data_IF_304735953900
#
_entry.id   IF_304735953900
#
_cell.length_a   1.000
_cell.length_b   1.000
_cell.length_c   1.000
_cell.angle_alpha   90.00
_cell.angle_beta   90.00
_cell.angle_gamma   90.00
#
_symmetry.space_group_name_H-M   'P 1'
#
loop_
_entity.id
_entity.type
_entity.pdbx_description
1 polymer ?
#
# COMPACT_ATOMS: atom_id res chain seq x y z
N UNK A 1 60.71 -52.41 -9.83
CA UNK A 1 59.94 -51.80 -11.25
C UNK A 1 58.60 -51.95 -11.13
N UNK A 2 57.67 -51.05 -10.45
CA UNK A 2 55.76 -51.44 -10.31
C UNK A 2 55.59 -50.04 -9.83
N UNK A 3 54.73 -49.15 -10.51
CA UNK A 3 54.19 -48.13 -10.62
C UNK A 3 52.63 -48.52 -9.85
N UNK A 4 51.61 -47.68 -9.43
CA UNK A 4 50.32 -47.40 -9.46
C UNK A 4 49.78 -47.51 -7.95
N UNK A 5 48.95 -46.49 -7.46
CA UNK A 5 48.33 -45.25 -8.09
C UNK A 5 47.45 -44.66 -6.76
N UNK A 6 47.42 -43.47 -6.14
CA UNK A 6 46.73 -42.66 -5.61
C UNK A 6 45.36 -42.62 -6.33
N UNK A 7 44.00 -42.64 -5.85
CA UNK A 7 43.10 -42.13 -6.59
C UNK A 7 42.58 -41.07 -5.89
N UNK A 8 42.52 -39.91 -6.67
CA UNK A 8 42.18 -38.67 -6.56
C UNK A 8 40.74 -38.89 -6.90
N UNK A 9 39.55 -38.59 -5.59
CA UNK A 9 38.03 -38.21 -6.36
C UNK A 9 38.12 -36.98 -6.58
N UNK A 10 37.83 -36.29 -7.32
CA UNK A 10 37.21 -35.07 -8.31
C UNK A 10 35.74 -34.97 -7.46
N UNK A 11 35.42 -33.93 -6.45
CA UNK A 11 34.02 -33.64 -6.22
C UNK A 11 34.12 -32.43 -7.06
N UNK A 12 32.96 -33.14 -7.86
CA UNK A 12 32.56 -31.76 -9.10
C UNK A 12 31.36 -31.05 -8.38
N UNK A 13 31.83 -29.58 -8.16
CA UNK A 13 30.80 -28.17 -7.99
C UNK A 13 29.93 -28.25 -9.03
N UNK A 14 28.22 -28.67 -9.24
CA UNK A 14 27.86 -28.07 -10.10
C UNK A 14 27.23 -26.71 -9.69
N UNK A 15 27.97 -25.75 -10.60
CA UNK A 15 27.68 -24.13 -10.92
C UNK A 15 26.39 -24.43 -11.31
N UNK A 16 25.28 -24.05 -10.50
CA UNK A 16 24.11 -23.86 -11.08
C UNK A 16 24.45 -22.21 -11.48
N UNK A 17 24.15 -21.72 -12.46
CA UNK A 17 24.44 -20.58 -13.27
C UNK A 17 22.79 -20.17 -12.82
N UNK A 18 22.96 -19.03 -11.92
CA UNK A 18 21.92 -18.23 -12.22
C UNK A 18 21.16 -17.41 -13.01
N UNK A 19 20.60 -17.54 -13.47
CA UNK A 19 19.84 -16.24 -14.41
C UNK A 19 19.48 -15.22 -14.21
N UNK A 20 20.22 -14.43 -13.56
CA UNK A 20 20.25 -12.85 -13.71
C UNK A 20 19.31 -12.02 -14.44
N UNK A 21 18.49 -12.61 -14.44
CA UNK A 21 17.55 -11.69 -15.02
C UNK A 21 17.04 -10.00 -13.96
N UNK A 22 17.46 -9.14 -14.23
CA UNK A 22 17.62 -7.87 -13.35
C UNK A 22 16.35 -7.61 -12.66
N UNK A 23 16.12 -7.64 -11.60
CA UNK A 23 14.30 -7.53 -11.02
C UNK A 23 13.83 -6.40 -11.96
N UNK A 24 12.50 -6.55 -12.75
CA UNK A 24 11.80 -5.48 -13.27
C UNK A 24 12.34 -3.91 -12.46
N UNK A 25 12.87 -2.69 -13.21
CA UNK A 25 12.97 -1.44 -12.46
C UNK A 25 11.06 -1.31 -11.98
N UNK A 26 11.31 -0.97 -10.71
CA UNK A 26 9.60 -0.46 -10.65
C UNK A 26 9.67 0.96 -10.47
N UNK A 27 8.88 1.61 -11.51
CA UNK A 27 8.95 2.95 -11.61
C UNK A 27 8.34 3.86 -10.32
N UNK A 28 9.03 5.19 -10.03
CA UNK A 28 8.90 5.68 -9.00
C UNK A 28 8.08 6.94 -9.39
N UNK A 29 6.65 7.50 -8.80
CA UNK A 29 5.85 8.25 -8.86
C UNK A 29 5.85 9.61 -7.66
N UNK A 30 5.44 10.15 -8.05
CA UNK A 30 4.98 11.54 -6.62
C UNK A 30 3.69 11.85 -6.77
N UNK A 31 2.79 11.90 -5.96
CA UNK A 31 1.75 11.95 -5.97
C UNK A 31 1.28 13.27 -6.10
N UNK A 32 0.01 13.62 -6.95
CA UNK A 32 -0.40 14.88 -7.35
C UNK A 32 -1.02 15.86 -6.49
N UNK A 33 -1.11 16.84 -6.18
CA UNK A 33 -1.31 17.49 -4.96
C UNK A 33 -2.30 18.44 -5.05
N UNK A 34 -4.10 18.08 -4.11
CA UNK A 34 -4.99 18.64 -4.02
C UNK A 34 -5.53 19.82 -2.97
N UNK A 35 -6.32 19.78 -2.74
CA UNK A 35 -6.97 21.16 -1.62
C UNK A 35 -6.84 20.25 -0.53
N UNK A 36 -7.37 20.61 0.56
CA UNK A 36 -7.84 20.31 1.73
C UNK A 36 -9.45 19.62 1.57
N UNK A 37 -9.73 18.54 2.48
CA UNK A 37 -10.55 17.86 1.88
C UNK A 37 -11.64 18.75 2.40
N UNK A 38 -12.99 18.80 1.84
CA UNK A 38 -13.92 18.78 2.30
C UNK A 38 -14.82 18.26 2.89
N UNK A 39 -15.34 18.56 4.53
CA UNK A 39 -16.30 17.77 4.70
C UNK A 39 -17.31 17.00 4.24
N UNK A 40 -17.98 18.11 3.08
CA UNK A 40 -19.20 17.76 2.59
C UNK A 40 -18.97 17.21 1.03
N UNK A 41 -17.36 17.18 0.54
CA UNK A 41 -17.25 16.46 -0.32
C UNK A 41 -17.25 14.91 -0.30
N UNK A 42 -17.82 14.27 -0.81
CA UNK A 42 -17.82 12.87 -0.77
C UNK A 42 -16.99 11.77 -1.35
N UNK A 43 -15.86 12.85 -2.08
CA UNK A 43 -14.71 12.05 -2.25
C UNK A 43 -14.40 11.86 -3.85
N UNK A 44 -13.44 11.30 -4.75
CA UNK A 44 -13.26 11.17 -6.04
C UNK A 44 -14.76 10.24 -6.65
N UNK A 45 -14.85 10.02 -7.73
CA UNK A 45 -15.24 8.71 -8.13
C UNK A 45 -14.72 7.45 -8.11
N UNK A 46 -14.46 6.87 -7.13
CA UNK A 46 -13.62 6.11 -6.53
C UNK A 46 -14.04 4.56 -6.90
N UNK A 47 -13.27 3.53 -6.89
CA UNK A 47 -13.64 2.38 -7.66
C UNK A 47 -14.70 1.57 -7.03
N UNK A 48 -15.33 2.32 -5.71
CA UNK A 48 -15.86 2.08 -5.12
C UNK A 48 -17.63 2.30 -5.59
N UNK A 49 -17.57 2.54 -6.79
CA UNK A 49 -19.02 3.02 -7.61
C UNK A 49 -19.56 2.11 -8.25
N UNK A 50 -18.34 1.01 -8.52
CA UNK A 50 -18.17 0.04 -9.46
C UNK A 50 -17.91 -1.12 -8.81
N UNK A 51 -16.85 -1.55 -8.08
CA UNK A 51 -16.49 -2.57 -7.60
C UNK A 51 -16.37 -2.61 -6.34
N UNK A 52 -16.70 -3.33 -5.42
CA UNK A 52 -16.41 -3.33 -3.72
C UNK A 52 -14.99 -4.25 -3.52
N UNK A 53 -14.71 -4.32 -2.76
CA UNK A 53 -13.30 -5.27 -1.79
C UNK A 53 -13.32 -5.10 -0.36
N UNK A 54 -12.45 -6.18 -0.26
CA UNK A 54 -12.02 -6.47 1.55
C UNK A 54 -10.83 -5.84 1.45
N UNK A 55 -10.50 -4.95 2.72
CA UNK A 55 -9.45 -4.59 3.07
C UNK A 55 -8.80 -5.06 4.52
N UNK A 56 -7.43 -5.29 4.49
CA UNK A 56 -6.94 -5.86 5.20
C UNK A 56 -5.33 -5.08 5.73
N UNK A 57 -5.22 -4.47 7.64
CA UNK A 57 -3.83 -4.44 7.48
C UNK A 57 -3.26 -5.15 8.27
N UNK A 58 -2.01 -5.50 8.22
CA UNK A 58 -0.86 -5.89 8.96
C UNK A 58 -0.79 -6.15 10.26
N UNK A 59 -1.24 -4.58 10.43
CA UNK A 59 -1.54 -4.58 12.17
C UNK A 59 -2.54 -3.16 12.18
N UNK A 60 -3.01 -2.96 13.43
CA UNK A 60 -3.25 -1.36 13.95
C UNK A 60 -3.01 -1.17 15.44
N UNK A 61 -2.89 -0.18 15.50
CA UNK A 61 -2.89 0.80 16.85
C UNK A 61 -4.11 0.14 17.52
N UNK A 62 -3.41 -0.45 19.11
CA UNK A 62 -5.01 -0.59 19.95
C UNK A 62 -5.88 0.76 20.34
N UNK A 63 -7.11 0.59 20.44
CA UNK A 63 -7.91 1.82 20.54
C UNK A 63 -7.77 2.33 21.96
N UNK A 64 -7.79 3.72 21.78
CA UNK A 64 -7.63 4.55 23.18
C UNK A 64 -8.71 5.45 23.30
N UNK A 65 -8.82 5.55 24.98
CA UNK A 65 -10.60 6.10 24.67
C UNK A 65 -11.09 5.59 24.08
N UNK A 66 -11.83 6.72 23.49
CA UNK A 66 -13.23 6.81 22.24
C UNK A 66 -12.69 6.51 21.15
N UNK A 67 -11.31 6.49 20.88
CA UNK A 67 -10.72 6.49 19.32
C UNK A 67 -10.38 4.90 18.93
N UNK A 68 -10.47 4.71 17.45
CA UNK A 68 -10.09 3.39 17.13
C UNK A 68 -9.83 3.74 15.91
N UNK A 69 -8.81 2.64 15.38
CA UNK A 69 -7.66 2.91 14.65
C UNK A 69 -7.23 1.60 13.66
N UNK A 70 -8.52 0.73 13.23
CA UNK A 70 -8.14 -0.79 12.51
C UNK A 70 -8.37 -0.20 10.92
N UNK A 71 -8.44 -1.05 9.85
CA UNK A 71 -8.64 -1.02 8.85
C UNK A 71 -9.22 -0.34 8.57
N UNK A 72 -10.52 -0.47 9.17
CA UNK A 72 -12.19 0.16 8.76
C UNK A 72 -12.12 1.54 8.48
N UNK A 73 -11.36 2.15 8.66
CA UNK A 73 -11.01 3.63 8.81
C UNK A 73 -10.11 4.20 7.68
N UNK A 74 -9.80 3.55 6.97
CA UNK A 74 -8.75 3.65 5.55
C UNK A 74 -9.21 4.04 4.54
N UNK A 75 -10.48 3.49 4.23
CA UNK A 75 -11.36 4.13 3.04
C UNK A 75 -13.16 4.26 3.64
N UNK A 76 -12.95 4.75 4.77
CA UNK A 76 -14.69 5.02 5.69
C UNK A 76 -15.06 6.64 4.95
N UNK A 77 -14.29 7.53 4.30
CA UNK A 77 -14.75 8.51 3.34
C UNK A 77 -14.73 9.67 4.79
N UNK A 78 -13.83 9.16 5.68
CA UNK A 78 -14.00 10.32 6.99
C UNK A 78 -12.58 10.85 7.41
N UNK A 79 -12.46 11.75 6.69
CA UNK A 79 -11.27 12.62 7.11
C UNK A 79 -10.31 12.37 8.30
N UNK A 80 -11.55 12.41 9.25
CA UNK A 80 -11.06 12.23 11.02
C UNK A 80 -11.00 10.90 11.73
N UNK A 81 -11.05 10.29 10.62
CA UNK A 81 -10.73 8.98 11.64
C UNK A 81 -9.58 8.27 10.41
N UNK A 82 -8.92 7.08 11.34
CA UNK A 82 -7.29 7.12 10.41
C UNK A 82 -7.31 5.38 10.66
N UNK A 83 -6.55 4.77 9.81
CA UNK A 83 -6.06 3.47 10.43
C UNK A 83 -4.36 4.03 10.78
N UNK A 84 -4.08 3.70 12.02
CA UNK A 84 -2.78 3.44 12.48
C UNK A 84 -2.21 2.48 12.49
N UNK A 85 -0.66 2.04 11.76
CA UNK A 85 -0.49 0.97 12.23
C UNK A 85 -0.14 0.80 14.10
N UNK A 86 0.05 -0.32 14.09
CA UNK A 86 0.39 -0.77 15.60
C UNK A 86 1.76 -1.42 16.12
N UNK A 87 2.80 -1.82 15.08
CA UNK A 87 4.23 -2.20 15.29
C UNK A 87 5.23 -1.12 15.98
N UNK A 88 6.20 -1.17 17.06
CA UNK A 88 6.98 -0.47 17.31
C UNK A 88 7.64 0.01 16.38
N UNK A 89 7.62 1.58 16.35
CA UNK A 89 8.54 2.22 15.43
C UNK A 89 7.69 2.84 14.33
N UNK A 90 8.40 2.91 13.71
CA UNK A 90 7.76 4.07 12.36
C UNK A 90 6.55 3.38 11.38
N UNK A 91 6.07 1.75 11.73
CA UNK A 91 5.65 1.39 10.66
C UNK A 91 6.15 0.78 9.35
N UNK A 92 7.70 0.86 9.26
CA UNK A 92 8.08 0.77 8.03
C UNK A 92 7.89 -1.07 7.77
N UNK A 93 7.44 -1.25 6.59
CA UNK A 93 7.03 -2.54 6.05
C UNK A 93 5.42 -2.70 6.50
N UNK A 94 5.06 -2.27 7.11
CA UNK A 94 3.18 -2.54 7.18
C UNK A 94 2.99 -2.20 5.97
N UNK A 95 1.60 -3.00 6.10
CA UNK A 95 0.86 -2.95 4.40
C UNK A 95 -0.73 -3.04 4.96
N UNK A 96 -1.09 -2.58 3.67
CA UNK A 96 -2.60 -2.33 3.52
C UNK A 96 -3.18 -3.53 2.14
N UNK A 97 -3.64 -3.96 2.49
CA UNK A 97 -4.42 -5.23 1.21
C UNK A 97 -5.71 -5.45 0.85
N UNK A 98 -6.09 -4.69 -0.09
CA UNK A 98 -7.14 -4.78 -1.19
C UNK A 98 -7.58 -6.07 -2.03
N UNK A 99 -8.35 -6.82 -1.61
CA UNK A 99 -9.10 -8.60 -1.90
C UNK A 99 -10.23 -8.08 -2.89
N UNK A 100 -10.15 -7.94 -4.09
CA UNK A 100 -10.67 -8.03 -5.18
C UNK A 100 -11.68 -9.54 -5.63
N UNK A 101 -12.36 -9.86 -4.38
CA UNK A 101 -12.92 -11.29 -4.30
C UNK A 101 -13.75 -11.91 -5.58
N UNK A 102 -14.32 -13.04 -6.29
CA UNK A 102 -15.26 -13.65 -7.26
C UNK A 102 -16.49 -12.98 -6.87
N UNK A 103 -16.63 -13.37 -5.63
CA UNK A 103 -18.15 -12.97 -5.09
C UNK A 103 -18.65 -11.08 -5.36
N UNK A 104 -17.93 -10.12 -5.38
CA UNK A 104 -17.46 -9.05 -5.75
C UNK A 104 -17.70 -8.51 -7.51
N UNK A 105 -16.93 -9.44 -7.95
CA UNK A 105 -17.46 -9.75 -9.01
C UNK A 105 -18.70 -10.07 -9.96
N UNK A 106 -18.76 -11.32 -9.28
CA UNK A 106 -20.14 -11.71 -9.62
C UNK A 106 -21.43 -10.73 -8.95
N UNK A 107 -21.31 -10.17 -7.95
CA UNK A 107 -22.83 -8.91 -7.51
C UNK A 107 -22.35 -8.03 -8.64
N UNK A 108 -21.44 -7.33 -8.98
CA UNK A 108 -21.40 -6.45 -10.02
C UNK A 108 -21.47 -6.42 -11.44
N UNK A 109 -21.74 -7.85 -11.54
CA UNK A 109 -21.60 -8.40 -12.91
C UNK A 109 -20.67 -8.23 -13.84
N UNK A 110 -19.54 -8.02 -13.44
CA UNK A 110 -18.24 -7.39 -14.24
C UNK A 110 -17.29 -9.25 -14.51
N UNK A 111 -16.48 -8.90 -15.23
CA UNK A 111 -15.40 -9.85 -15.59
C UNK A 111 -14.07 -9.34 -15.26
N UNK A 112 -13.52 -7.99 -15.59
CA UNK A 112 -12.60 -7.24 -15.16
C UNK A 112 -12.86 -5.64 -14.90
N UNK A 113 -12.42 -5.25 -14.47
CA UNK A 113 -12.17 -3.52 -13.94
C UNK A 113 -10.93 -2.46 -14.03
N UNK A 114 -10.88 -1.75 -14.66
CA UNK A 114 -10.03 -0.69 -14.59
C UNK A 114 -9.76 -0.12 -12.78
N UNK A 115 -8.01 -0.52 -12.29
CA UNK A 115 -7.63 0.17 -11.29
C UNK A 115 -6.80 1.14 -12.02
N UNK A 116 -6.64 2.66 -11.45
CA UNK A 116 -5.97 3.74 -11.45
C UNK A 116 -5.04 4.19 -10.74
N UNK A 117 -4.87 4.00 -9.85
CA UNK A 117 -4.22 4.06 -8.71
C UNK A 117 -4.89 4.35 -7.06
N UNK A 118 -5.13 5.14 -6.79
CA UNK A 118 -5.67 6.10 -5.07
C UNK A 118 -5.45 7.54 -4.85
N UNK A 119 -6.50 7.80 -4.21
CA UNK A 119 -6.85 8.74 -3.32
C UNK A 119 -6.59 8.77 -2.20
N UNK A 120 -6.28 9.70 -1.67
CA UNK A 120 -5.09 9.50 -0.36
C UNK A 120 -4.95 10.62 1.10
N UNK A 121 -5.42 10.78 1.85
CA UNK A 121 -5.08 11.62 2.68
C UNK A 121 -4.25 11.12 3.82
N UNK A 122 -2.99 11.24 3.92
CA UNK A 122 -1.85 11.57 4.80
C UNK A 122 -1.80 11.57 6.04
N UNK A 123 -1.82 10.76 7.07
CA UNK A 123 -1.18 11.02 8.21
C UNK A 123 -2.84 11.22 8.73
N UNK A 124 -2.94 11.31 9.95
CA UNK A 124 -4.19 11.40 11.40
C UNK A 124 -4.69 12.95 11.23
N UNK A 125 -5.80 13.39 10.09
CA UNK A 125 -5.85 14.35 10.14
C UNK A 125 -7.16 14.85 10.65
N UNK A 126 -7.74 14.18 11.72
CA UNK A 126 -8.31 14.57 12.71
C UNK A 126 -8.56 16.09 13.29
N UNK A 127 -7.04 16.58 13.32
CA UNK A 127 -7.10 17.94 13.56
C UNK A 127 -5.43 18.03 13.00
N UNK A 128 -4.76 19.42 12.99
CA UNK A 128 -3.70 19.86 12.64
C UNK A 128 -2.74 18.87 13.51
N UNK A 129 -3.27 19.63 14.94
CA UNK A 129 -2.12 19.19 15.98
C UNK A 129 -2.13 18.16 16.10
N UNK A 130 -3.11 16.72 15.86
CA UNK A 130 -2.73 14.96 16.05
C UNK A 130 -2.25 15.24 14.83
N UNK A 131 -1.97 15.76 13.71
CA UNK A 131 -1.63 15.15 12.35
C UNK A 131 0.01 15.51 12.33
N UNK A 132 0.26 16.58 12.95
CA UNK A 132 1.69 17.08 13.24
C UNK A 132 2.48 15.93 14.10
N UNK A 133 1.48 15.71 15.32
CA UNK A 133 2.09 14.79 16.17
C UNK A 133 2.40 13.23 15.93
N UNK A 134 1.39 12.58 15.24
CA UNK A 134 1.90 11.42 14.61
C UNK A 134 2.80 11.38 13.35
N UNK A 135 3.55 10.61 12.94
CA UNK A 135 3.88 10.07 11.76
C UNK A 135 2.99 9.81 10.79
N UNK A 136 3.84 10.52 9.35
CA UNK A 136 2.83 10.66 7.89
C UNK A 136 3.70 9.44 6.74
N UNK A 137 3.50 8.95 6.55
CA UNK A 137 3.73 8.12 5.00
C UNK A 137 4.56 9.05 4.00
N UNK A 138 6.02 8.80 3.57
CA UNK A 138 6.92 9.43 3.06
C UNK A 138 6.67 8.97 1.19
N UNK A 139 6.79 7.36 1.65
CA UNK A 139 7.01 6.80 0.55
C UNK A 139 6.05 5.40 0.76
N UNK A 140 5.50 4.78 -0.51
CA UNK A 140 4.91 3.54 -0.45
C UNK A 140 5.54 2.65 -1.55
N UNK A 141 4.83 1.33 -1.54
CA UNK A 141 4.97 0.51 -2.56
C UNK A 141 3.74 -0.07 -2.83
N UNK A 142 3.65 -0.14 -4.48
CA UNK A 142 2.75 -0.60 -4.71
C UNK A 142 2.42 -2.33 -5.44
N UNK A 143 1.89 -3.11 -4.67
CA UNK A 143 1.87 -4.52 -5.57
C UNK A 143 0.59 -4.97 -6.48
N UNK A 144 0.93 -5.80 -7.17
CA UNK A 144 -0.58 -6.52 -7.57
C UNK A 144 0.11 -7.77 -7.79
N UNK A 145 -0.84 -8.44 -7.22
CA UNK A 145 -0.71 -10.33 -7.11
C UNK A 145 0.81 -10.33 -6.79
N UNK A 146 1.27 -9.74 -6.04
CA UNK A 146 2.57 -9.56 -4.79
C UNK A 146 4.05 -8.86 -6.08
N UNK A 147 3.66 -8.97 -7.14
CA UNK A 147 4.49 -8.05 -8.08
C UNK A 147 4.65 -6.86 -7.77
N UNK A 148 5.34 -5.97 -7.70
CA UNK A 148 5.89 -4.63 -7.33
C UNK A 148 5.80 -3.78 -9.15
N UNK A 149 4.87 -3.05 -8.70
CA UNK A 149 4.00 -2.43 -10.07
C UNK A 149 4.89 -0.63 -9.71
N UNK A 150 4.74 0.11 -8.86
CA UNK A 150 5.19 1.48 -8.50
C UNK A 150 5.76 1.53 -7.61
N UNK A 151 6.70 2.53 -6.77
CA UNK A 151 6.87 3.04 -5.63
C UNK A 151 6.14 4.97 -5.87
N UNK A 152 5.42 4.95 -4.71
CA UNK A 152 4.92 6.37 -5.14
C UNK A 152 5.27 7.25 -3.48
N UNK A 153 5.87 8.51 -3.79
CA UNK A 153 6.31 9.44 -3.02
C UNK A 153 4.97 10.48 -2.94
N UNK A 154 4.68 10.69 -1.26
CA UNK A 154 3.44 11.58 -0.96
C UNK A 154 4.30 12.98 -0.18
N UNK A 155 3.34 13.83 -0.15
CA UNK A 155 3.57 15.22 -0.16
C UNK A 155 3.39 15.37 1.57
N UNK A 156 4.27 15.91 2.41
CA UNK A 156 3.72 16.20 3.81
C UNK A 156 2.72 17.40 4.12
N UNK A 157 1.58 16.36 3.58
CA UNK A 157 0.83 17.37 3.65
C UNK A 157 -0.87 17.14 3.91
N UNK A 158 -1.48 17.46 4.81
CA UNK A 158 -2.90 17.49 5.15
C UNK A 158 -4.02 17.25 4.08
N UNK A 159 -3.67 18.08 2.89
CA UNK A 159 -4.00 18.12 1.70
C UNK A 159 -4.77 16.71 1.01
N UNK A 160 -5.32 16.46 0.07
CA UNK A 160 -5.73 15.46 -0.60
C UNK A 160 -4.46 15.06 -1.37
N UNK A 161 -4.44 13.51 -2.02
CA UNK A 161 -2.84 13.52 -2.88
C UNK A 161 -4.01 12.89 -3.86
N UNK A 162 -3.21 12.46 -4.89
CA UNK A 162 -3.66 11.71 -6.02
C UNK A 162 -2.59 10.99 -6.48
N UNK A 163 -2.46 9.82 -6.66
CA UNK A 163 -1.43 8.52 -7.00
C UNK A 163 -1.99 8.17 -8.44
N UNK A 164 -1.67 8.45 -9.97
CA UNK A 164 -1.69 7.59 -11.01
C UNK A 164 -0.99 7.04 -10.93
N UNK A 165 -1.59 5.69 -12.28
CA UNK A 165 -1.11 4.58 -12.00
C UNK A 165 -1.62 4.71 -13.42
N UNK A 166 -0.10 3.84 -14.59
CA UNK A 166 -1.05 3.05 -15.75
C UNK A 166 -2.27 1.57 -15.65
N UNK A 167 -2.69 2.24 -16.55
CA UNK A 167 -4.05 1.37 -16.15
C UNK A 167 -4.28 -0.09 -15.72
N UNK A 168 -4.04 -0.40 -14.62
CA UNK A 168 -4.00 -2.03 -14.25
C UNK A 168 -5.44 -2.58 -14.46
N UNK A 169 -5.47 -3.79 -15.04
CA UNK A 169 -6.82 -4.98 -15.08
C UNK A 169 -7.16 -5.56 -14.12
N UNK A 170 -8.02 -5.65 -13.09
CA UNK A 170 -8.14 -6.10 -12.39
C UNK A 170 -9.14 -7.32 -12.60
N UNK A 171 -8.86 -8.59 -12.23
CA UNK A 171 -9.77 -9.81 -12.54
C UNK A 171 -9.98 -10.20 -11.12
N UNK A 172 -10.96 -11.47 -10.76
CA UNK A 172 -11.73 -11.98 -9.82
C UNK A 172 -10.56 -12.49 -9.12
N UNK A 173 -10.23 -12.40 -7.87
CA UNK A 173 -9.19 -12.92 -7.21
C UNK A 173 -7.83 -11.95 -7.01
N UNK A 174 -7.96 -11.32 -7.33
CA UNK A 174 -6.67 -10.43 -7.74
C UNK A 174 -6.37 -9.24 -6.46
N UNK A 175 -5.42 -9.10 -5.88
CA UNK A 175 -5.24 -8.07 -4.64
C UNK A 175 -4.60 -6.84 -4.97
N UNK A 176 -4.40 -5.66 -4.45
CA UNK A 176 -3.39 -4.88 -4.18
C UNK A 176 -3.18 -4.55 -3.27
N UNK A 177 -2.04 -4.72 -2.83
CA UNK A 177 -1.16 -4.61 -1.84
C UNK A 177 -0.56 -3.14 -1.28
N UNK A 178 -0.37 -2.42 -0.69
CA UNK A 178 0.09 -1.11 -0.19
C UNK A 178 1.26 -1.56 0.89
N UNK A 179 2.47 -0.90 0.91
CA UNK A 179 3.51 -1.23 1.95
C UNK A 179 4.19 0.04 2.24
N UNK A 180 4.28 0.65 3.04
CA UNK A 180 4.89 1.57 3.92
C UNK A 180 6.79 1.52 3.45
N UNK A 181 7.52 2.31 3.12
CA UNK A 181 8.36 2.05 3.04
C UNK A 181 9.67 3.40 3.48
N UNK A 182 9.14 4.44 4.02
CA UNK A 182 9.39 5.71 4.22
C UNK A 182 8.40 6.43 5.24
N UNK A 183 8.43 7.18 6.38
CA UNK A 183 7.65 8.11 6.97
C UNK A 183 8.36 9.84 6.69
N UNK A 184 7.54 10.33 7.35
CA UNK A 184 8.17 12.14 7.89
C UNK A 184 7.47 11.64 9.34
N UNK A 185 8.50 11.72 10.21
CA UNK A 185 8.57 11.95 11.43
C UNK A 185 7.29 12.61 12.20
N UNK A 186 6.53 12.07 12.96
CA UNK A 186 5.84 12.80 14.29
C UNK A 186 6.48 13.45 15.05
N UNK A 187 5.92 14.38 15.84
CA UNK A 187 6.81 15.71 16.90
C UNK A 187 6.63 14.80 18.04
N UNK A 188 5.78 13.91 18.24
CA UNK A 188 5.29 12.94 19.60
C UNK A 188 5.23 11.82 19.31
N UNK A 189 4.79 11.49 18.67
CA UNK A 189 4.42 9.67 18.54
C UNK A 189 5.16 9.13 16.76
N UNK A 190 5.47 8.03 17.08
CA UNK A 190 6.22 7.51 15.86
C UNK A 190 5.35 6.87 14.97
N UNK A 191 3.57 6.00 15.45
CA UNK A 191 2.72 5.81 15.37
C UNK A 191 2.80 6.50 13.34
N UNK A 192 2.62 6.05 12.56
CA UNK A 192 2.16 5.98 11.37
C UNK A 192 0.77 5.77 11.01
N UNK A 193 0.37 6.86 10.29
CA UNK A 193 -1.24 6.68 10.13
C UNK A 193 -1.46 7.54 8.58
N UNK A 194 -2.33 6.96 8.11
CA UNK A 194 -3.44 7.40 6.81
C UNK A 194 -4.90 7.42 7.18
N UNK A 195 -5.59 8.33 6.68
CA UNK A 195 -6.66 9.04 7.06
C UNK A 195 -7.37 8.15 5.66
N UNK A 196 -7.06 8.54 4.80
CA UNK A 196 -7.71 7.90 3.59
C UNK A 196 -6.85 7.25 2.73
N UNK A 197 -7.16 6.05 1.75
CA UNK A 197 -6.01 5.47 0.62
C UNK A 197 -7.31 4.54 -0.23
N UNK A 198 -7.93 5.35 -0.81
CA UNK A 198 -9.07 4.89 -1.72
C UNK A 198 -8.31 4.60 -3.16
N UNK A 199 -9.17 3.12 -3.67
CA UNK A 199 -8.94 2.94 -4.91
C UNK A 199 -9.82 3.59 -5.87
N UNK A 200 -9.05 3.95 -6.59
CA UNK A 200 -9.51 5.00 -7.78
C UNK A 200 -9.46 3.68 -9.19
N UNK A 201 -10.75 4.15 -10.17
CA UNK A 201 -10.84 3.50 -11.16
C UNK A 201 -12.02 3.29 -12.01
N UNK A 202 -12.04 2.40 -12.73
CA UNK A 202 -14.38 2.43 -13.49
C UNK A 202 -14.37 3.71 -14.25
N UNK A 203 -13.49 4.37 -14.75
CA UNK A 203 -13.12 5.77 -15.77
C UNK A 203 -12.66 5.28 -17.38
#
# INVERSE_FOLDING_TARGET
>A
MKTIRVLGAIMAFLVISSLSGAAPKVEVITADPGELPDSNDYGPCSLACALRWQTKASSHLNPQGQNKYDVSHIDDMLVNTAWIEGVPGYGIGETITYTFTKEHFKKANLKKINFNGFYVINGYCKDKTTWKENSRVKKIRIEHNDKPLYEAVLHDSMNVQWIHLSTVWLHPGDTIKVTILAEYPGNKYQDTAISELMPLGAH
#
